data_IF_194322619747
#
_entry.id   IF_194322619747
#
_cell.length_a   1.000
_cell.length_b   1.000
_cell.length_c   1.000
_cell.angle_alpha   90.00
_cell.angle_beta   90.00
_cell.angle_gamma   90.00
#
_symmetry.space_group_name_H-M   'P 1'
#
loop_
_entity.id
_entity.type
_entity.pdbx_description
1 polymer ?
#
# COMPACT_ATOMS: atom_id res chain seq x y z
N UNK A 1 -48.81 -11.89 12.84
CA UNK A 1 -47.37 -12.11 13.17
C UNK A 1 -46.83 -11.74 11.60
N UNK A 2 -46.15 -10.91 10.83
CA UNK A 2 -45.85 -10.70 9.67
C UNK A 2 -44.45 -11.59 9.42
N UNK A 3 -44.57 -11.96 8.30
CA UNK A 3 -43.50 -12.99 8.19
C UNK A 3 -42.15 -12.47 7.84
N UNK A 4 -41.86 -11.24 8.05
CA UNK A 4 -41.20 -9.99 7.60
C UNK A 4 -39.48 -10.48 9.14
N UNK A 5 -40.30 -10.53 10.66
CA UNK A 5 -39.27 -11.08 11.67
C UNK A 5 -39.08 -12.22 12.12
N UNK A 6 -39.54 -13.10 10.82
CA UNK A 6 -38.85 -14.81 10.93
C UNK A 6 -37.57 -14.24 10.07
N UNK A 7 -37.65 -13.66 9.21
CA UNK A 7 -36.10 -13.75 7.98
C UNK A 7 -35.06 -12.60 8.68
N UNK A 8 -35.77 -11.54 9.86
CA UNK A 8 -34.46 -10.87 10.50
C UNK A 8 -34.14 -11.87 11.84
N UNK A 9 -34.66 -13.20 12.17
CA UNK A 9 -34.16 -13.94 12.85
C UNK A 9 -33.09 -14.72 12.77
N UNK A 10 -33.24 -15.49 11.46
CA UNK A 10 -32.36 -16.26 10.46
C UNK A 10 -30.94 -15.43 10.20
N UNK A 11 -31.14 -14.37 9.93
CA UNK A 11 -29.69 -13.42 9.93
C UNK A 11 -28.70 -13.70 10.87
N UNK A 12 -29.36 -12.92 11.79
CA UNK A 12 -28.67 -13.01 13.53
C UNK A 12 -28.34 -14.35 14.24
N UNK A 13 -28.77 -15.98 13.11
CA UNK A 13 -27.71 -16.91 14.01
C UNK A 13 -26.50 -17.57 13.03
N UNK A 14 -26.63 -16.71 12.19
CA UNK A 14 -25.04 -17.05 11.19
C UNK A 14 -23.62 -16.58 11.49
N UNK A 15 -24.42 -15.48 12.50
CA UNK A 15 -22.95 -14.52 12.56
C UNK A 15 -21.31 -15.45 13.45
N UNK A 16 -22.14 -15.69 14.32
CA UNK A 16 -20.84 -15.65 15.77
C UNK A 16 -20.13 -17.43 15.32
N UNK A 17 -20.93 -18.36 14.32
CA UNK A 17 -20.12 -19.48 14.24
C UNK A 17 -19.43 -19.52 13.01
N UNK A 18 -19.17 -18.83 12.25
CA UNK A 18 -17.94 -18.02 10.82
C UNK A 18 -17.02 -17.69 11.84
N UNK A 19 -16.63 -16.76 12.95
CA UNK A 19 -15.90 -15.82 13.79
C UNK A 19 -15.15 -16.63 14.49
N UNK A 20 -15.80 -18.06 15.08
CA UNK A 20 -14.93 -18.50 15.69
C UNK A 20 -13.96 -19.97 14.72
N UNK A 21 -14.86 -20.05 13.85
CA UNK A 21 -13.83 -21.25 12.60
C UNK A 21 -12.48 -20.22 12.59
N UNK A 22 -12.21 -18.85 12.18
CA UNK A 22 -11.55 -18.79 11.30
C UNK A 22 -10.76 -17.96 12.41
N UNK A 23 -10.68 -18.35 13.62
CA UNK A 23 -10.02 -17.82 14.86
C UNK A 23 -8.90 -18.88 14.80
N UNK A 24 -9.89 -20.13 15.04
CA UNK A 24 -9.22 -21.57 15.16
C UNK A 24 -8.28 -21.46 14.12
N UNK A 25 -8.53 -21.71 12.96
CA UNK A 25 -7.60 -21.42 11.76
C UNK A 25 -6.85 -20.78 11.79
N UNK A 26 -6.70 -19.46 12.14
CA UNK A 26 -5.11 -18.56 12.43
C UNK A 26 -4.60 -19.30 13.73
N UNK A 27 -5.33 -19.48 14.80
CA UNK A 27 -4.17 -20.26 15.94
C UNK A 27 -3.69 -21.60 15.43
N UNK A 28 -4.27 -22.26 14.53
CA UNK A 28 -3.48 -23.35 14.07
C UNK A 28 -2.33 -22.88 13.11
N UNK A 29 -2.64 -22.63 12.45
CA UNK A 29 -1.35 -21.51 11.74
C UNK A 29 -0.34 -21.16 12.48
N UNK A 30 -0.42 -20.66 13.54
CA UNK A 30 0.56 -20.03 14.37
C UNK A 30 0.88 -21.10 15.31
N UNK A 31 0.32 -22.48 15.36
CA UNK A 31 0.99 -23.26 16.09
C UNK A 31 1.81 -23.97 15.16
N UNK A 32 1.35 -24.32 13.89
CA UNK A 32 2.64 -25.10 12.76
C UNK A 32 3.54 -23.90 12.68
N UNK A 33 3.33 -22.99 12.77
CA UNK A 33 4.69 -22.34 12.51
C UNK A 33 5.77 -21.89 13.88
N UNK A 34 5.57 -22.14 14.91
CA UNK A 34 5.64 -21.96 16.49
C UNK A 34 6.48 -23.38 15.91
N UNK A 35 6.30 -24.61 15.72
CA UNK A 35 6.69 -25.84 15.33
C UNK A 35 7.51 -26.19 14.25
N UNK A 36 8.15 -25.01 13.72
CA UNK A 36 9.05 -24.84 12.48
C UNK A 36 8.75 -25.62 11.18
N UNK A 37 7.10 -25.81 11.08
CA UNK A 37 6.18 -26.40 10.07
C UNK A 37 5.99 -25.47 8.81
N UNK A 38 6.59 -24.87 8.66
CA UNK A 38 6.50 -23.66 7.61
C UNK A 38 5.30 -24.01 6.30
N UNK A 39 5.51 -24.98 6.44
CA UNK A 39 4.53 -25.58 4.60
C UNK A 39 3.00 -25.69 5.34
N UNK A 40 2.72 -26.03 6.22
CA UNK A 40 1.31 -26.45 7.42
C UNK A 40 1.16 -24.94 7.26
N UNK A 41 2.14 -24.59 8.23
CA UNK A 41 1.43 -22.82 8.18
C UNK A 41 1.18 -22.27 7.09
N UNK A 42 1.82 -22.66 6.07
CA UNK A 42 1.12 -21.65 4.79
C UNK A 42 0.12 -21.64 4.45
N UNK A 43 -0.04 -23.46 4.40
CA UNK A 43 -1.08 -23.70 3.93
C UNK A 43 -2.61 -23.41 4.99
N UNK A 44 -2.66 -23.55 6.19
CA UNK A 44 -3.18 -22.85 6.78
C UNK A 44 -3.90 -21.45 6.68
N UNK A 45 -2.75 -20.48 6.75
CA UNK A 45 -3.06 -19.03 6.12
C UNK A 45 -3.53 -18.77 4.68
N UNK A 46 -3.30 -19.94 4.11
CA UNK A 46 -3.85 -19.57 2.20
C UNK A 46 -5.45 -19.63 2.56
N UNK A 47 -5.82 -20.61 3.61
CA UNK A 47 -6.93 -21.50 3.30
C UNK A 47 -7.67 -20.18 4.24
N UNK A 48 -7.32 -19.48 5.04
CA UNK A 48 -7.99 -18.27 5.15
C UNK A 48 -8.10 -17.16 4.29
N UNK A 49 -7.22 -16.66 3.63
CA UNK A 49 -7.03 -15.86 2.25
C UNK A 49 -8.15 -16.05 1.65
N UNK A 50 -8.06 -18.18 0.95
CA UNK A 50 -9.03 -18.00 -0.11
C UNK A 50 -10.49 -18.76 0.75
N UNK A 51 -10.89 -18.68 2.05
CA UNK A 51 -12.36 -18.63 2.54
C UNK A 51 -13.13 -16.35 2.69
N UNK A 52 -11.59 -15.64 2.28
CA UNK A 52 -12.13 -14.28 2.09
C UNK A 52 -11.98 -13.79 3.04
N UNK A 53 -11.00 -13.91 4.41
CA UNK A 53 -10.38 -13.12 5.59
C UNK A 53 -9.10 -12.87 4.81
N UNK A 54 -9.04 -11.19 5.37
CA UNK A 54 -7.95 -10.70 4.68
C UNK A 54 -7.49 -9.66 6.20
N UNK A 55 -6.52 -9.87 6.63
CA UNK A 55 -6.07 -8.89 8.07
C UNK A 55 -4.26 -8.39 8.10
N UNK A 56 -3.61 -7.87 8.67
CA UNK A 56 -2.22 -7.55 8.85
C UNK A 56 -1.37 -8.38 9.66
N UNK A 57 -2.18 -9.00 10.48
CA UNK A 57 -1.57 -10.19 11.19
C UNK A 57 -1.28 -11.11 10.16
N UNK A 58 -2.76 -11.68 9.41
CA UNK A 58 -2.46 -12.92 9.02
C UNK A 58 -1.23 -12.49 7.68
N UNK A 59 -1.29 -11.51 6.83
CA UNK A 59 -0.47 -11.00 5.73
C UNK A 59 0.96 -11.22 6.36
N UNK A 60 1.26 -10.76 7.59
CA UNK A 60 2.40 -10.38 8.18
C UNK A 60 3.14 -11.97 9.22
N UNK A 61 2.02 -13.02 9.17
CA UNK A 61 2.82 -14.27 9.86
C UNK A 61 2.99 -14.80 8.70
N UNK A 62 1.90 -15.04 7.62
CA UNK A 62 1.85 -15.67 6.03
C UNK A 62 3.43 -15.15 5.48
N UNK A 63 3.74 -14.06 5.44
CA UNK A 63 4.85 -13.52 5.21
C UNK A 63 6.62 -13.96 5.80
N UNK A 64 6.32 -14.25 7.17
CA UNK A 64 6.88 -14.76 8.34
C UNK A 64 7.43 -16.36 7.72
N UNK A 65 5.85 -16.63 7.54
CA UNK A 65 6.27 -18.34 7.42
C UNK A 65 7.39 -18.58 5.59
N UNK A 66 6.72 -17.71 4.68
CA UNK A 66 7.48 -17.71 3.47
C UNK A 66 8.88 -17.74 3.54
N UNK A 67 9.16 -16.42 4.87
CA UNK A 67 10.36 -15.64 5.04
C UNK A 67 11.22 -17.14 5.85
N UNK A 68 10.88 -17.95 6.16
CA UNK A 68 11.38 -18.77 6.93
C UNK A 68 11.70 -20.17 6.36
N UNK A 69 10.52 -20.33 4.93
CA UNK A 69 10.88 -21.59 3.98
C UNK A 69 11.96 -21.27 2.66
N UNK A 70 12.29 -19.34 2.48
CA UNK A 70 13.07 -19.38 1.67
C UNK A 70 12.65 -18.72 0.77
N UNK A 71 11.10 -18.63 0.79
CA UNK A 71 10.38 -17.85 -0.61
C UNK A 71 10.03 -16.32 -0.64
N UNK A 72 11.67 -15.47 -0.53
CA UNK A 72 11.68 -14.42 -0.48
C UNK A 72 11.01 -13.44 -0.76
N UNK A 73 10.39 -13.77 -1.92
CA UNK A 73 9.37 -12.98 -3.10
C UNK A 73 8.35 -13.15 -2.80
N UNK A 74 7.82 -14.30 -1.99
CA UNK A 74 6.14 -14.37 -1.59
C UNK A 74 6.24 -13.58 -0.08
N UNK A 75 7.70 -13.55 0.61
CA UNK A 75 7.76 -12.85 2.12
C UNK A 75 7.36 -11.54 1.52
N UNK A 76 8.32 -10.74 0.89
CA UNK A 76 7.85 -9.42 0.58
C UNK A 76 6.40 -9.26 0.27
N UNK A 77 5.58 -10.04 -0.76
CA UNK A 77 4.74 -9.16 -1.21
C UNK A 77 3.32 -9.62 -0.16
N UNK A 78 3.92 -10.60 1.31
CA UNK A 78 2.56 -10.25 2.13
C UNK A 78 2.85 -9.29 3.11
N UNK A 79 4.21 -9.49 3.06
CA UNK A 79 4.83 -7.50 3.89
C UNK A 79 4.43 -6.68 3.52
N UNK A 80 4.10 -6.70 2.32
CA UNK A 80 3.83 -5.15 1.55
C UNK A 80 1.81 -5.10 1.99
N UNK A 81 1.46 -6.63 1.42
CA UNK A 81 0.13 -6.63 2.14
C UNK A 81 -0.26 -6.06 3.36
N UNK A 82 0.34 -6.57 4.42
CA UNK A 82 -0.01 -6.02 5.44
C UNK A 82 0.28 -4.92 6.18
N UNK A 83 1.33 -3.85 5.28
CA UNK A 83 2.16 -2.76 5.03
C UNK A 83 0.48 -1.79 5.15
N UNK A 84 0.29 -2.07 4.36
CA UNK A 84 -0.92 -1.26 3.15
C UNK A 84 -2.44 -1.28 4.27
N UNK A 85 -2.34 -2.32 5.11
CA UNK A 85 -3.70 -2.28 5.43
C UNK A 85 -3.36 -1.63 7.21
N UNK A 86 -1.57 -1.83 7.71
CA UNK A 86 -1.18 -0.98 9.01
C UNK A 86 0.17 -0.49 8.62
N UNK A 87 0.03 0.42 8.57
CA UNK A 87 1.16 1.32 8.20
C UNK A 87 1.48 1.48 9.38
N UNK A 88 3.09 1.87 9.54
CA UNK A 88 3.96 2.10 10.57
C UNK A 88 4.43 0.73 11.61
N UNK A 89 3.90 -0.03 11.31
CA UNK A 89 4.56 -0.91 12.31
C UNK A 89 5.81 -1.55 12.44
N UNK A 90 6.38 -1.17 13.28
CA UNK A 90 8.33 -1.44 13.17
C UNK A 90 9.18 -2.80 12.97
N UNK A 91 8.26 -3.65 13.21
CA UNK A 91 8.67 -4.92 13.07
C UNK A 91 8.67 -5.52 11.60
N UNK A 92 7.22 -4.78 10.75
CA UNK A 92 6.97 -4.93 9.33
C UNK A 92 8.24 -3.96 8.50
N UNK A 93 8.31 -3.14 8.83
CA UNK A 93 9.66 -1.79 8.50
C UNK A 93 10.75 -2.81 8.12
N UNK A 94 11.27 -3.38 9.38
CA UNK A 94 12.23 -4.07 9.85
C UNK A 94 12.60 -5.74 8.69
N UNK A 95 11.58 -5.94 8.71
CA UNK A 95 11.32 -7.07 8.11
C UNK A 95 11.76 -7.00 6.53
N UNK A 96 10.68 -6.03 5.83
CA UNK A 96 11.15 -5.33 4.60
C UNK A 96 12.54 -5.05 4.37
N UNK A 97 12.83 -4.35 5.05
CA UNK A 97 14.44 -3.60 5.03
C UNK A 97 15.30 -4.66 4.86
N UNK A 98 15.13 -5.96 6.49
CA UNK A 98 15.73 -6.86 5.71
C UNK A 98 15.76 -7.62 4.69
N UNK A 99 14.96 -8.10 4.11
CA UNK A 99 14.30 -8.21 2.60
C UNK A 99 14.66 -7.87 1.42
N UNK A 100 15.00 -6.26 1.93
CA UNK A 100 15.43 -5.78 0.40
C UNK A 100 16.90 -6.09 0.54
N UNK A 101 17.65 -5.57 1.93
CA UNK A 101 19.00 -6.25 1.47
C UNK A 101 19.37 -7.87 1.31
N UNK A 102 18.28 -8.57 1.30
CA UNK A 102 19.08 -10.27 0.47
C UNK A 102 18.40 -10.29 -1.05
N UNK A 103 17.95 -9.02 -1.51
CA UNK A 103 17.82 -8.92 -3.07
C UNK A 103 18.79 -8.58 -3.55
N UNK A 104 19.18 -9.57 -4.24
CA UNK A 104 20.28 -9.43 -5.40
C UNK A 104 19.88 -7.93 -6.40
N UNK A 105 18.71 -7.59 -6.69
CA UNK A 105 18.16 -6.84 -7.70
C UNK A 105 17.70 -5.26 -7.35
N UNK A 106 19.25 -4.78 -7.41
CA UNK A 106 19.56 -3.55 -7.30
C UNK A 106 18.97 -2.90 -8.55
N UNK A 107 17.64 -2.04 -8.33
CA UNK A 107 16.89 -1.68 -9.57
C UNK A 107 17.78 -0.36 -9.60
N UNK A 108 18.70 -0.17 -10.22
CA UNK A 108 19.49 1.16 -10.45
C UNK A 108 18.88 2.04 -10.80
N UNK A 109 18.37 3.11 -10.24
CA UNK A 109 17.51 4.24 -10.63
C UNK A 109 18.09 4.91 -12.45
N UNK A 110 17.02 4.70 -13.05
CA UNK A 110 17.45 5.07 -14.58
C UNK A 110 18.43 6.40 -14.98
N UNK A 111 19.58 6.68 -15.14
CA UNK A 111 20.20 7.92 -15.13
C UNK A 111 19.31 8.93 -15.20
N UNK A 112 18.83 9.88 -14.20
CA UNK A 112 18.66 10.83 -14.68
C UNK A 112 19.08 12.21 -15.71
N UNK A 113 17.92 11.93 -16.93
CA UNK A 113 18.44 12.44 -17.73
C UNK A 113 19.01 14.25 -17.59
N UNK A 114 20.64 14.28 -17.52
CA UNK A 114 21.09 15.49 -17.01
C UNK A 114 20.12 16.58 -17.41
N UNK A 115 19.83 16.80 -18.34
CA UNK A 115 18.61 17.94 -19.18
C UNK A 115 17.45 18.05 -18.45
N UNK A 116 16.94 17.30 -17.58
CA UNK A 116 16.00 17.18 -16.41
C UNK A 116 16.46 18.11 -15.23
N UNK A 117 17.63 17.61 -14.81
CA UNK A 117 18.11 18.44 -13.94
C UNK A 117 18.92 19.99 -14.11
N UNK A 118 19.38 19.86 -15.24
CA UNK A 118 19.19 21.33 -15.97
C UNK A 118 17.99 22.10 -16.02
N UNK A 119 16.99 21.66 -16.36
CA UNK A 119 15.96 22.23 -16.29
C UNK A 119 15.21 22.77 -15.00
N UNK A 120 15.25 21.80 -13.96
CA UNK A 120 14.60 21.68 -12.78
C UNK A 120 15.59 23.16 -11.95
N UNK A 121 17.05 22.90 -12.41
CA UNK A 121 17.37 23.92 -11.53
C UNK A 121 17.57 25.43 -12.12
N UNK A 122 17.08 25.10 -13.45
CA UNK A 122 16.32 26.67 -13.89
C UNK A 122 15.11 26.92 -13.55
N UNK A 123 14.37 26.50 -13.35
CA UNK A 123 13.39 26.80 -12.77
C UNK A 123 13.24 26.95 -11.52
N UNK A 124 14.13 26.91 -10.94
CA UNK A 124 14.07 27.10 -9.17
C UNK A 124 15.15 28.70 -8.87
N UNK A 125 15.62 28.84 -9.87
CA UNK A 125 16.44 29.75 -10.22
C UNK A 125 15.04 31.66 -10.39
N UNK A 126 14.26 30.99 -10.76
CA UNK A 126 13.32 31.86 -11.21
C UNK A 126 11.78 32.13 -9.54
N UNK A 127 12.39 32.73 -8.69
CA UNK A 127 11.44 32.74 -7.82
C UNK A 127 9.68 33.25 -8.20
N UNK A 128 8.95 32.36 -7.63
CA UNK A 128 7.79 32.34 -7.96
C UNK A 128 6.96 33.67 -8.24
N UNK A 129 7.27 34.51 -7.50
CA UNK A 129 7.06 36.22 -7.44
C UNK A 129 7.15 36.64 -8.93
N UNK A 130 8.58 36.50 -9.31
CA UNK A 130 9.04 37.40 -10.44
C UNK A 130 8.09 36.38 -11.67
N UNK A 131 7.96 35.21 -11.87
CA UNK A 131 6.94 34.67 -13.13
C UNK A 131 5.48 35.02 -12.75
N UNK A 132 4.93 35.37 -11.87
CA UNK A 132 3.23 35.86 -11.62
C UNK A 132 3.94 37.44 -11.74
N UNK A 133 4.51 38.09 -11.42
CA UNK A 133 4.62 39.56 -11.82
C UNK A 133 5.08 39.65 -13.77
N UNK A 134 5.75 38.72 -13.77
CA UNK A 134 5.62 38.65 -15.74
C UNK A 134 4.70 38.51 -16.35
N UNK A 135 3.93 37.62 -15.96
CA UNK A 135 2.68 36.94 -16.41
C UNK A 135 1.44 37.92 -16.49
N UNK A 136 1.63 38.39 -15.15
CA UNK A 136 0.70 39.92 -14.81
C UNK A 136 1.01 40.77 -15.63
N UNK A 137 2.15 41.62 -15.58
CA UNK A 137 2.53 42.39 -16.50
C UNK A 137 2.28 42.04 -17.73
N UNK A 138 2.54 41.00 -18.42
CA UNK A 138 2.27 41.24 -20.39
C UNK A 138 0.65 41.41 -19.82
N UNK A 139 -0.06 40.45 -19.36
CA UNK A 139 -1.64 40.58 -19.43
C UNK A 139 -1.66 41.95 -19.36
N UNK A 140 -1.73 43.13 -18.14
CA UNK A 140 -2.44 44.21 -18.49
C UNK A 140 -1.53 44.97 -19.31
N UNK A 141 -0.48 44.71 -19.90
CA UNK A 141 -0.36 45.21 -21.39
C UNK A 141 -0.81 44.65 -22.38
N UNK A 142 -0.85 43.56 -22.65
CA UNK A 142 -1.70 43.50 -23.82
C UNK A 142 -3.29 43.95 -23.66
N UNK A 143 -4.10 43.92 -22.48
CA UNK A 143 -5.11 44.51 -22.31
C UNK A 143 -5.17 45.93 -22.34
N UNK A 144 -4.24 46.78 -22.00
CA UNK A 144 -4.13 48.17 -22.00
C UNK A 144 -3.99 48.48 -23.85
N UNK A 145 -3.08 47.91 -24.28
CA UNK A 145 -2.92 47.83 -25.98
C UNK A 145 -4.21 47.86 -26.22
N UNK A 146 -4.76 47.00 -26.04
CA UNK A 146 -6.25 46.71 -26.97
C UNK A 146 -7.18 47.57 -26.74
N UNK A 147 -7.38 47.96 -25.31
CA UNK A 147 -8.25 49.20 -24.96
C UNK A 147 -7.78 50.89 -25.75
N UNK A 148 -6.30 50.60 -26.06
CA UNK A 148 -5.91 52.31 -26.78
C UNK A 148 -6.28 51.99 -27.90
N UNK A 149 -6.31 50.99 -29.01
CA UNK A 149 -6.55 50.69 -29.98
C UNK A 149 -8.09 50.67 -30.28
N UNK A 150 -9.19 50.31 -29.49
CA UNK A 150 -10.44 50.54 -29.00
C UNK A 150 -10.92 51.90 -29.54
N UNK A 151 -10.11 52.69 -28.50
CA UNK A 151 -10.73 53.93 -28.35
C UNK A 151 -9.60 55.25 -29.30
N UNK A 152 -8.74 55.11 -29.82
CA UNK A 152 -8.13 55.77 -30.68
C UNK A 152 -8.80 55.56 -32.08
#
# INVERSE_FOLDING_TARGET
MSVRWLLVLLVAVGAPQVAHGQDELFQQGNQFYQAEDWSEAISAYENLLAAGFEGADLYYNLGNAYFKKGELGRSILNWERAAAIQPGEPDLRANLDLAGSLTIDVIEPLPEFWLLGVWSWWLHLIPYTALVLFVGGSWLLLVGGSITRILG
#
